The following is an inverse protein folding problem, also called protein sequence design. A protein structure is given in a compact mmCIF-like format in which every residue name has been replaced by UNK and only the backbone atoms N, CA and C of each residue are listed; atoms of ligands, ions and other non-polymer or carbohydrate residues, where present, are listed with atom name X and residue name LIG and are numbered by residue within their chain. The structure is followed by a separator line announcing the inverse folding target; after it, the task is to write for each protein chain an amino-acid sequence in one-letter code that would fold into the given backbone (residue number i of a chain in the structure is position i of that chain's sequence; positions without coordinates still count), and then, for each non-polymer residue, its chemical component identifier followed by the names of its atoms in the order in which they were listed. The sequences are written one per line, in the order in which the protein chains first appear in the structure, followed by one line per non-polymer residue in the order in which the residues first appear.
data_IF_606846993604
#
_entry.id   IF_606846993604
#
_cell.length_a   1.000
_cell.length_b   1.000
_cell.length_c   1.000
_cell.angle_alpha   90.00
_cell.angle_beta   90.00
_cell.angle_gamma   90.00
#
_symmetry.space_group_name_H-M   'P 1'
#
loop_
_entity.id
_entity.type
_entity.pdbx_description
1 polymer ?
#
# COMPACT_ATOMS: atom_id res chain seq x y z
N UNK A 1 31.30 14.81 17.44
CA UNK A 1 31.10 13.70 16.75
C UNK A 1 32.14 12.36 16.08
N UNK A 2 32.40 13.36 14.79
CA UNK A 2 33.47 13.25 14.16
C UNK A 2 35.10 13.19 13.75
N UNK A 3 35.30 14.41 14.89
CA UNK A 3 36.34 15.34 15.28
C UNK A 3 36.45 15.98 13.88
N UNK A 4 35.85 16.08 12.88
CA UNK A 4 36.17 17.06 12.03
C UNK A 4 35.45 19.06 12.00
N UNK A 5 36.64 19.29 12.38
CA UNK A 5 36.19 20.73 12.26
C UNK A 5 34.95 21.44 11.80
N UNK A 6 33.87 22.31 12.61
CA UNK A 6 32.95 23.03 11.97
C UNK A 6 33.20 23.99 10.55
N UNK A 7 34.39 24.76 11.26
CA UNK A 7 34.81 25.98 10.74
C UNK A 7 35.71 25.74 9.81
N UNK A 8 36.48 24.59 8.97
CA UNK A 8 37.25 23.59 8.42
C UNK A 8 36.89 23.57 6.56
N UNK A 9 37.53 23.67 5.99
CA UNK A 9 37.35 22.97 4.45
C UNK A 9 36.00 22.44 4.15
N UNK A 10 35.46 21.60 5.29
CA UNK A 10 34.22 20.67 5.22
C UNK A 10 33.14 21.17 5.88
N UNK A 11 33.12 23.09 6.16
CA UNK A 11 31.92 23.54 6.78
C UNK A 11 30.37 23.84 6.08
N UNK A 12 30.62 23.50 4.61
CA UNK A 12 29.34 23.06 3.85
C UNK A 12 28.69 21.89 4.63
N UNK A 13 29.01 20.96 4.49
CA UNK A 13 28.69 19.37 5.30
C UNK A 13 27.83 19.53 6.70
N UNK A 14 28.97 20.09 7.16
CA UNK A 14 28.33 20.35 8.95
C UNK A 14 26.84 21.10 8.59
N UNK A 15 26.66 22.43 7.72
CA UNK A 15 25.81 22.91 7.53
C UNK A 15 24.27 21.98 6.95
N UNK A 16 24.41 21.24 5.80
CA UNK A 16 24.10 20.37 5.31
C UNK A 16 23.22 19.36 6.41
N UNK A 17 24.00 19.28 7.16
CA UNK A 17 23.64 18.15 8.25
C UNK A 17 22.80 19.18 8.94
N UNK A 18 23.52 20.10 9.37
CA UNK A 18 22.00 20.64 10.46
C UNK A 18 21.07 21.20 10.07
N UNK A 19 20.88 21.95 8.69
CA UNK A 19 19.78 22.03 8.41
C UNK A 19 18.77 20.70 8.13
N UNK A 20 19.23 19.90 7.37
CA UNK A 20 18.10 18.97 7.01
C UNK A 20 18.27 17.60 8.34
N UNK A 21 18.72 17.73 9.38
CA UNK A 21 18.26 17.16 10.54
C UNK A 21 17.13 17.99 11.05
N UNK A 22 16.71 19.57 11.70
CA UNK A 22 15.88 20.27 11.26
C UNK A 22 14.83 19.83 10.60
N UNK A 23 14.63 20.07 9.35
CA UNK A 23 13.90 19.72 8.72
C UNK A 23 13.13 18.10 8.77
N UNK A 24 13.92 17.38 9.16
CA UNK A 24 13.53 15.63 9.54
C UNK A 24 12.79 16.03 10.19
N UNK A 25 13.34 16.49 11.55
CA UNK A 25 12.42 16.59 12.99
C UNK A 25 11.33 16.94 12.77
N UNK A 26 11.14 18.49 12.08
CA UNK A 26 10.16 18.95 12.29
C UNK A 26 8.94 18.13 11.25
N UNK A 27 9.37 17.60 9.99
CA UNK A 27 8.20 16.45 9.43
C UNK A 27 7.56 15.25 10.58
N UNK A 28 8.74 14.92 11.08
CA UNK A 28 8.35 13.66 11.88
C UNK A 28 7.14 14.24 12.90
N UNK A 29 7.25 15.48 13.31
CA UNK A 29 6.93 15.99 14.25
C UNK A 29 4.81 16.61 13.53
N UNK A 30 4.97 17.12 12.58
CA UNK A 30 3.94 16.68 11.89
C UNK A 30 3.16 15.27 11.62
N UNK A 31 3.87 14.38 11.90
CA UNK A 31 3.01 12.87 11.55
C UNK A 31 3.61 12.46 10.40
N UNK A 32 4.98 12.98 9.52
CA UNK A 32 5.14 12.51 8.19
C UNK A 32 6.17 11.76 8.57
N UNK A 33 6.20 10.10 8.01
CA UNK A 33 7.09 9.06 8.57
C UNK A 33 7.86 8.39 7.02
N UNK A 34 9.03 8.52 7.02
CA UNK A 34 9.93 7.75 5.27
C UNK A 34 9.23 6.97 4.48
N UNK A 35 8.97 7.09 3.71
CA UNK A 35 7.70 6.38 2.47
C UNK A 35 8.44 6.37 1.22
N UNK A 36 8.08 5.63 -0.23
CA UNK A 36 8.50 5.62 -1.06
C UNK A 36 7.59 6.85 -2.07
N UNK A 37 6.83 7.59 -1.47
CA UNK A 37 5.81 8.79 -2.31
C UNK A 37 5.39 9.54 -1.31
N UNK A 38 5.16 10.54 -2.54
CA UNK A 38 4.15 11.99 -1.35
C UNK A 38 5.32 12.54 -0.28
N UNK A 39 4.54 13.26 0.71
CA UNK A 39 5.77 13.94 1.69
C UNK A 39 6.38 12.92 2.32
N UNK A 40 6.46 11.30 2.61
CA UNK A 40 7.37 10.82 3.43
C UNK A 40 8.46 10.04 2.31
N UNK A 41 8.70 10.64 0.78
CA UNK A 41 9.67 10.30 0.07
C UNK A 41 10.57 11.64 0.24
N UNK A 42 9.89 12.63 0.23
CA UNK A 42 10.65 14.19 0.64
C UNK A 42 11.49 13.82 1.87
N UNK A 43 10.43 13.84 2.80
CA UNK A 43 11.07 13.49 4.50
C UNK A 43 12.50 12.28 4.22
N UNK A 44 12.57 11.01 3.80
CA UNK A 44 13.19 10.15 3.29
C UNK A 44 14.72 10.99 2.58
N UNK A 45 14.56 11.95 1.46
CA UNK A 45 15.26 12.37 0.82
C UNK A 45 16.00 13.19 1.69
N UNK A 46 15.49 13.96 2.48
CA UNK A 46 16.00 15.55 3.41
C UNK A 46 16.81 13.73 4.28
N UNK A 47 16.64 13.24 5.14
CA UNK A 47 17.56 12.58 5.79
C UNK A 47 18.48 11.51 5.28
N UNK A 48 18.68 11.09 3.97
CA UNK A 48 19.77 10.45 3.47
C UNK A 48 20.98 11.52 3.18
N UNK A 49 20.27 12.76 1.98
CA UNK A 49 21.60 13.47 2.03
C UNK A 49 22.43 13.91 3.37
N UNK A 50 21.81 14.32 4.13
CA UNK A 50 22.31 14.26 6.01
C UNK A 50 23.35 13.25 6.06
N UNK A 51 22.42 12.01 5.96
CA UNK A 51 23.47 10.79 6.11
C UNK A 51 24.66 10.47 5.47
N UNK A 52 24.49 10.93 3.92
CA UNK A 52 25.63 11.18 2.97
C UNK A 52 26.70 12.27 3.37
N UNK A 53 26.13 14.01 4.22
CA UNK A 53 26.84 14.57 4.58
C UNK A 53 27.96 14.03 6.03
N UNK A 54 27.30 13.50 6.47
CA UNK A 54 27.87 12.70 7.69
C UNK A 54 28.81 11.49 7.35
N UNK A 55 28.76 10.70 6.68
CA UNK A 55 29.86 9.73 5.51
C UNK A 55 31.29 10.68 5.39
N UNK A 56 31.07 11.42 4.43
CA UNK A 56 31.90 12.66 4.25
C UNK A 56 32.68 13.39 5.12
N UNK A 57 31.97 13.86 6.12
CA UNK A 57 32.75 13.75 7.51
C UNK A 57 33.51 12.44 8.26
N UNK A 58 33.95 11.24 7.51
CA UNK A 58 34.10 10.19 8.29
C UNK A 58 33.08 9.43 9.32
N UNK A 59 31.86 9.92 9.87
CA UNK A 59 30.94 8.38 10.56
C UNK A 59 30.87 7.36 10.26
N UNK A 60 31.20 6.60 10.65
CA UNK A 60 31.46 4.95 10.79
C UNK A 60 29.93 4.58 11.58
N UNK A 61 29.41 5.21 12.49
CA UNK A 61 27.90 4.27 13.09
C UNK A 61 27.07 5.21 12.82
N UNK A 62 25.74 5.71 12.74
CA UNK A 62 24.72 6.27 12.56
C UNK A 62 25.11 7.64 13.99
N UNK A 63 24.45 8.79 13.47
CA UNK A 63 24.95 9.83 14.01
C UNK A 63 23.75 10.96 14.06
N UNK A 64 22.99 10.67 13.25
CA UNK A 64 22.28 12.09 13.00
C UNK A 64 21.31 11.82 14.47
N UNK A 65 20.83 10.79 14.33
CA UNK A 65 19.71 10.89 15.83
C UNK A 65 20.45 10.93 17.08
N UNK A 66 21.75 10.71 17.21
CA UNK A 66 22.54 11.64 18.03
C UNK A 66 22.26 13.08 18.52
N UNK A 67 21.58 13.90 17.19
CA UNK A 67 21.96 15.18 16.91
C UNK A 67 20.32 15.78 17.88
N UNK A 68 19.71 15.09 17.54
CA UNK A 68 18.36 15.20 17.95
C UNK A 68 18.22 15.86 19.26
N UNK A 69 18.81 15.57 20.41
CA UNK A 69 18.35 16.33 21.88
C UNK A 69 19.33 17.61 21.53
N UNK A 70 20.06 17.68 21.09
CA UNK A 70 20.85 19.49 20.58
C UNK A 70 20.30 20.11 19.98
N UNK A 71 19.00 19.31 19.21
CA UNK A 71 18.45 20.42 18.22
C UNK A 71 16.98 20.58 19.49
N UNK A 72 16.44 19.74 20.03
CA UNK A 72 15.68 19.58 20.82
C UNK A 72 15.91 20.76 22.18
N UNK A 73 17.06 20.78 22.58
CA UNK A 73 17.62 21.88 23.45
C UNK A 73 17.32 23.44 22.78
N UNK A 74 17.95 23.41 21.58
CA UNK A 74 18.54 24.61 20.81
C UNK A 74 16.77 25.23 20.58
N UNK A 75 15.84 24.24 20.17
CA UNK A 75 14.44 24.91 20.01
C UNK A 75 13.42 24.92 20.36
N UNK A 76 13.33 23.73 21.40
CA UNK A 76 12.32 22.98 22.16
C UNK A 76 11.25 23.47 22.61
N UNK A 77 11.80 24.76 23.18
CA UNK A 77 10.83 26.09 23.87
C UNK A 77 10.25 26.61 22.81
N UNK A 78 10.70 27.22 21.47
CA UNK A 78 10.06 27.87 21.04
C UNK A 78 8.53 26.86 19.91
N UNK A 79 8.83 25.66 19.61
CA UNK A 79 8.59 25.07 19.16
C UNK A 79 8.41 23.27 20.31
N UNK A 80 6.99 23.45 20.76
CA UNK A 80 7.16 22.06 21.88
C UNK A 80 6.39 20.97 21.06
N UNK A 81 5.90 21.21 19.76
CA UNK A 81 5.96 19.79 18.97
C UNK A 81 6.91 18.90 18.71
N UNK A 82 8.42 19.62 18.67
CA UNK A 82 9.50 18.61 18.31
C UNK A 82 10.01 17.72 19.87
N UNK A 83 9.65 18.21 20.74
CA UNK A 83 9.65 17.79 22.30
C UNK A 83 8.84 16.55 22.24
N UNK A 84 7.79 16.76 21.89
CA UNK A 84 7.10 15.75 21.82
C UNK A 84 7.20 14.57 20.79
N UNK A 85 8.20 15.03 20.05
CA UNK A 85 8.04 13.98 18.47
C UNK A 85 9.71 13.51 18.90
N UNK A 86 10.30 13.85 19.81
CA UNK A 86 12.02 13.40 19.87
C UNK A 86 12.17 11.74 19.88
N UNK A 87 11.05 11.39 20.68
CA UNK A 87 11.69 10.09 20.66
C UNK A 87 11.06 8.95 19.28
N UNK A 88 10.28 9.74 18.59
CA UNK A 88 9.90 9.38 17.21
C UNK A 88 11.04 9.21 16.70
N UNK A 89 11.31 10.75 16.64
CA UNK A 89 12.07 11.54 14.91
C UNK A 89 13.42 10.53 15.33
N UNK A 90 14.05 10.42 16.98
CA UNK A 90 15.28 9.90 17.03
C UNK A 90 15.23 8.62 16.73
N UNK A 91 14.38 7.38 17.07
CA UNK A 91 14.15 6.34 16.08
C UNK A 91 14.31 6.09 14.76
N UNK A 92 13.25 7.26 14.03
CA UNK A 92 13.43 6.97 12.79
C UNK A 92 14.67 7.59 12.10
N UNK A 93 15.28 8.55 12.39
CA UNK A 93 16.49 8.55 11.94
C UNK A 93 17.76 7.60 12.27
N UNK A 94 17.35 7.09 13.49
CA UNK A 94 18.27 6.19 13.66
C UNK A 94 18.06 4.38 12.73
N UNK A 95 16.59 4.41 12.53
CA UNK A 95 16.43 3.12 11.70
C UNK A 95 16.46 3.34 10.25
N UNK A 96 15.78 4.61 9.84
CA UNK A 96 16.37 5.04 8.28
C UNK A 96 18.29 4.87 8.15
N UNK A 97 18.93 5.63 8.99
CA UNK A 97 20.40 5.80 8.59
C UNK A 97 20.74 4.29 8.86
N UNK A 98 21.00 2.90 9.66
CA UNK A 98 20.80 1.66 9.39
C UNK A 98 20.47 1.35 8.24
N UNK A 99 19.62 1.47 8.06
CA UNK A 99 18.78 0.91 6.27
C UNK A 99 19.94 1.18 5.31
N UNK A 100 19.86 2.63 5.50
CA UNK A 100 20.56 3.45 4.28
C UNK A 100 21.46 3.22 3.72
N UNK A 101 22.46 2.62 5.21
CA UNK A 101 23.97 2.79 5.36
C UNK A 101 24.70 1.62 4.15
N UNK A 102 24.04 0.41 4.11
CA UNK A 102 24.53 -0.43 3.07
C UNK A 102 24.07 -0.01 1.86
N UNK A 103 23.45 0.39 1.83
CA UNK A 103 23.18 1.30 0.23
C UNK A 103 24.07 2.12 0.08
N UNK A 104 24.04 3.01 0.88
CA UNK A 104 25.34 4.29 0.61
C UNK A 104 26.64 3.83 0.39
N UNK A 105 26.78 2.96 1.02
CA UNK A 105 28.45 2.76 1.30
C UNK A 105 28.50 2.10 -0.06
N UNK A 106 28.32 0.54 -0.40
CA UNK A 106 28.11 0.29 -1.75
C UNK A 106 27.76 1.16 -3.09
N UNK A 107 26.66 2.09 -2.94
CA UNK A 107 26.76 2.93 -4.13
C UNK A 107 27.29 3.77 -4.46
N UNK A 108 28.11 4.41 -3.45
CA UNK A 108 29.26 5.62 -3.66
C UNK A 108 30.32 5.02 -3.94
N UNK A 109 30.96 3.49 -3.87
CA UNK A 109 31.87 3.10 -4.65
C UNK A 109 31.51 2.58 -5.83
N UNK A 110 30.87 2.51 -6.41
CA UNK A 110 30.38 2.30 -7.68
C UNK A 110 30.29 3.12 -8.50
N UNK A 111 29.35 4.90 -7.91
CA UNK A 111 29.73 5.67 -8.50
C UNK A 111 31.11 6.44 -8.46
N UNK A 112 32.08 6.10 -7.49
CA UNK A 112 33.10 6.81 -8.12
C UNK A 112 33.83 6.21 -8.69
N UNK A 113 33.54 4.39 -9.16
CA UNK A 113 34.35 3.85 -10.25
C UNK A 113 33.69 4.36 -11.65
N UNK A 114 32.74 4.23 -11.74
CA UNK A 114 32.14 4.81 -13.07
C UNK A 114 32.00 6.16 -13.41
N UNK A 115 32.50 7.02 -12.20
CA UNK A 115 32.32 8.28 -12.91
C UNK A 115 34.47 8.60 -12.62
N UNK A 116 34.86 7.69 -12.04
CA UNK A 116 36.36 8.47 -12.53
C UNK A 116 36.97 9.10 -13.22
N UNK A 117 36.80 8.50 -14.76
CA UNK A 117 37.30 9.17 -15.99
C UNK A 117 36.37 10.88 -15.86
N UNK A 118 35.59 11.45 -15.57
CA UNK A 118 34.69 12.11 -15.98
C UNK A 118 34.96 13.18 -15.18
N UNK A 119 35.31 14.65 -15.76
CA UNK A 119 35.40 15.66 -15.72
C UNK A 119 34.16 17.06 -15.25
N UNK A 120 34.15 18.31 -15.01
CA UNK A 120 33.24 18.96 -15.25
C UNK A 120 32.65 19.05 -16.41
N UNK A 121 31.63 19.39 -16.51
CA UNK A 121 30.48 19.23 -17.37
C UNK A 121 30.12 18.44 -18.57
N UNK A 122 31.04 17.53 -17.93
CA UNK A 122 30.49 15.85 -18.22
C UNK A 122 29.04 15.59 -17.77
N UNK A 123 28.74 14.32 -18.57
CA UNK A 123 27.53 13.71 -18.21
C UNK A 123 27.49 12.70 -18.07
N UNK A 124 27.01 12.23 -16.43
CA UNK A 124 27.01 10.62 -15.95
C UNK A 124 26.18 9.43 -17.27
N UNK A 125 26.67 8.66 -17.25
CA UNK A 125 25.35 7.56 -18.20
C UNK A 125 24.29 7.49 -17.26
N UNK A 126 22.76 8.08 -18.04
CA UNK A 126 21.67 7.96 -17.36
C UNK A 126 21.40 6.15 -17.29
N UNK A 127 21.90 5.11 -17.91
CA UNK A 127 21.34 3.86 -17.79
C UNK A 127 22.51 3.20 -16.37
N UNK A 128 23.55 3.89 -16.38
CA UNK A 128 24.43 3.93 -15.02
C UNK A 128 23.75 3.97 -13.51
N UNK A 129 23.20 5.72 -13.85
CA UNK A 129 22.30 6.20 -12.50
C UNK A 129 21.23 5.20 -12.79
N UNK A 130 20.33 4.70 -13.36
CA UNK A 130 19.23 3.35 -13.64
C UNK A 130 19.40 2.49 -12.75
N UNK A 131 20.75 2.00 -13.11
CA UNK A 131 21.37 0.78 -12.16
C UNK A 131 21.82 0.80 -11.41
N UNK A 132 22.44 1.82 -10.59
CA UNK A 132 22.20 2.46 -9.45
C UNK A 132 21.51 2.30 -8.27
N UNK A 133 20.15 2.83 -8.98
CA UNK A 133 18.60 2.81 -8.51
C UNK A 133 17.82 1.58 -8.67
N UNK A 134 17.91 0.78 -9.77
CA UNK A 134 17.03 -0.14 -9.39
C UNK A 134 17.85 -1.43 -8.77
N UNK A 135 19.35 -1.55 -9.01
CA UNK A 135 19.97 -3.06 -8.66
C UNK A 135 19.92 -2.39 -7.25
N UNK A 136 20.99 -1.61 -6.90
CA UNK A 136 21.38 -1.40 -5.54
C UNK A 136 21.04 -0.33 -5.01
N UNK A 137 19.62 0.02 -5.07
CA UNK A 137 18.71 1.05 -4.57
C UNK A 137 19.47 2.04 -4.15
N UNK A 138 20.52 2.79 -4.53
CA UNK A 138 20.79 4.16 -4.74
C UNK A 138 20.52 5.04 -5.01
N UNK A 139 19.72 6.19 -4.56
CA UNK A 139 18.37 7.14 -5.30
C UNK A 139 19.32 8.31 -6.47
N UNK A 140 18.58 8.29 -7.36
CA UNK A 140 19.00 9.41 -8.22
C UNK A 140 19.49 10.86 -7.67
N UNK A 141 19.00 10.89 -6.73
CA UNK A 141 18.75 12.29 -6.19
C UNK A 141 20.53 12.43 -5.36
N UNK A 142 20.77 11.45 -4.92
CA UNK A 142 21.96 10.95 -4.41
C UNK A 142 23.10 11.04 -5.31
N UNK A 143 22.97 10.36 -6.35
CA UNK A 143 24.05 10.55 -7.45
C UNK A 143 23.93 12.15 -8.00
N UNK A 144 23.10 12.97 -8.20
CA UNK A 144 23.04 14.04 -8.47
C UNK A 144 23.70 15.09 -7.92
N UNK A 145 23.58 14.81 -6.44
CA UNK A 145 24.22 15.50 -5.33
C UNK A 145 25.83 15.60 -4.85
N UNK A 146 25.90 13.92 -5.22
CA UNK A 146 27.19 13.69 -5.20
C UNK A 146 28.32 14.22 -6.38
N UNK A 147 27.79 14.38 -7.51
CA UNK A 147 28.17 14.44 -8.66
C UNK A 147 28.19 15.96 -8.47
N UNK A 148 27.44 16.81 -8.28
CA UNK A 148 27.48 18.51 -8.26
C UNK A 148 28.72 19.16 -7.70
N UNK A 149 29.50 18.28 -6.85
CA UNK A 149 30.77 19.02 -6.38
C UNK A 149 31.91 18.85 -7.32
N UNK A 150 31.80 18.01 -7.93
CA UNK A 150 32.65 18.11 -9.61
C UNK A 150 32.03 18.70 -10.66
N UNK A 151 30.74 19.55 -10.86
CA UNK A 151 30.38 20.06 -12.08
C UNK A 151 29.88 19.07 -13.22
N UNK A 152 29.85 17.68 -12.60
CA UNK A 152 29.03 16.34 -13.47
C UNK A 152 27.65 16.34 -13.12
N UNK A 153 26.74 16.19 -14.34
CA UNK A 153 25.57 16.02 -14.39
C UNK A 153 25.01 14.81 -14.56
N UNK A 154 24.07 14.51 -14.07
CA UNK A 154 23.37 13.18 -14.35
C UNK A 154 22.73 13.56 -16.04
N UNK A 155 22.49 12.00 -16.74
CA UNK A 155 22.05 11.90 -18.10
C UNK A 155 20.46 11.97 -17.30
N UNK A 156 19.82 12.30 -16.59
CA UNK A 156 18.37 12.74 -16.48
C UNK A 156 17.38 12.05 -17.63
N UNK A 157 17.98 12.17 -18.90
CA UNK A 157 16.49 11.85 -20.44
C UNK A 157 16.97 10.60 -20.41
N UNK A 158 18.29 10.10 -20.28
CA UNK A 158 18.63 8.71 -20.66
C UNK A 158 18.16 7.97 -19.00
N UNK A 159 18.29 8.14 -17.73
CA UNK A 159 17.31 7.74 -16.80
C UNK A 159 16.04 7.22 -16.77
N UNK A 160 15.18 8.37 -17.54
CA UNK A 160 13.89 8.45 -17.62
C UNK A 160 13.49 7.33 -18.57
N UNK A 161 14.25 7.36 -19.68
CA UNK A 161 14.27 6.36 -20.92
C UNK A 161 13.96 4.70 -20.04
N UNK A 162 15.35 4.29 -19.62
CA UNK A 162 15.19 3.37 -18.78
C UNK A 162 13.78 3.21 -17.97
N UNK A 163 13.99 3.35 -16.87
CA UNK A 163 12.56 3.81 -16.32
C UNK A 163 10.99 3.28 -16.98
N UNK A 164 10.90 4.41 -17.88
CA UNK A 164 10.13 4.15 -18.99
C UNK A 164 10.06 2.76 -19.62
N UNK A 165 10.94 2.33 -20.12
CA UNK A 165 11.21 0.51 -20.32
C UNK A 165 11.10 -0.01 -19.37
N UNK A 166 11.33 0.24 -18.25
CA UNK A 166 11.12 -0.70 -17.19
C UNK A 166 9.72 -1.01 -16.81
N UNK A 167 8.86 -0.08 -16.95
CA UNK A 167 8.18 -0.07 -16.69
C UNK A 167 7.11 -0.64 -17.70
N UNK A 168 7.07 -0.07 -19.06
CA UNK A 168 6.93 -1.01 -20.48
C UNK A 168 6.77 -2.40 -20.63
N UNK A 169 7.98 -3.01 -19.91
CA UNK A 169 8.37 -4.31 -19.93
C UNK A 169 7.49 -5.04 -18.91
N UNK A 170 7.27 -4.47 -17.61
CA UNK A 170 6.91 -4.85 -16.55
C UNK A 170 5.04 -4.95 -16.82
N UNK A 171 4.64 -3.92 -17.51
CA UNK A 171 2.98 -3.70 -18.41
C UNK A 171 3.17 -4.75 -19.12
N UNK A 172 4.26 -5.41 -20.23
CA UNK A 172 3.86 -6.06 -21.32
C UNK A 172 4.11 -7.65 -20.72
N UNK A 173 4.81 -7.63 -19.54
CA UNK A 173 4.66 -8.87 -18.22
C UNK A 173 3.28 -9.48 -17.85
N UNK A 174 2.47 -7.86 -17.70
CA UNK A 174 1.31 -7.94 -17.09
C UNK A 174 0.27 -8.27 -18.19
N UNK A 175 0.17 -7.54 -19.50
CA UNK A 175 -0.67 -7.50 -20.68
C UNK A 175 -0.69 -8.86 -21.00
N UNK A 176 -0.09 -10.02 -20.47
CA UNK A 176 -0.03 -11.22 -20.56
C UNK A 176 -1.51 -11.91 -19.87
N UNK A 177 -1.90 -11.18 -19.34
CA UNK A 177 -3.12 -11.23 -18.48
C UNK A 177 -4.77 -10.51 -18.59
N UNK A 178 -4.58 -9.69 -19.76
CA UNK A 178 -6.15 -9.36 -20.63
C UNK A 178 -7.07 -8.56 -19.89
N UNK A 179 -6.83 -7.40 -18.96
CA UNK A 179 -8.20 -6.50 -18.76
C UNK A 179 -8.56 -5.43 -19.16
N UNK A 180 -7.38 -4.78 -20.38
CA UNK A 180 -8.04 -3.53 -20.52
C UNK A 180 -9.02 -3.74 -21.72
N UNK A 181 -9.23 -4.57 -22.41
CA UNK A 181 -10.75 -5.02 -23.33
C UNK A 181 -11.77 -4.73 -22.15
N UNK A 182 -11.68 -5.29 -21.30
CA UNK A 182 -12.57 -6.07 -20.38
C UNK A 182 -13.41 -4.80 -19.72
N UNK A 183 -12.64 -3.28 -19.49
CA UNK A 183 -13.16 -2.10 -18.81
C UNK A 183 -14.29 -1.40 -19.67
N UNK A 184 -14.42 -1.43 -20.94
CA UNK A 184 -15.28 -0.87 -21.75
C UNK A 184 -16.85 -1.23 -22.07
N UNK A 185 -17.17 -2.45 -21.47
CA UNK A 185 -18.33 -3.18 -21.03
C UNK A 185 -18.67 -2.79 -19.88
N UNK A 186 -18.21 -2.93 -19.06
CA UNK A 186 -18.67 -2.50 -17.78
C UNK A 186 -19.49 -0.85 -17.66
N UNK A 187 -18.70 -0.05 -18.15
CA UNK A 187 -19.24 1.14 -18.22
C UNK A 187 -20.53 1.12 -18.99
N UNK A 188 -20.56 0.73 -20.90
CA UNK A 188 -21.87 0.19 -21.04
C UNK A 188 -22.93 -0.39 -19.94
N UNK A 189 -22.45 -1.31 -19.29
CA UNK A 189 -23.36 -2.15 -18.64
C UNK A 189 -24.09 -1.31 -17.43
N UNK A 190 -23.22 -0.36 -16.80
CA UNK A 190 -23.88 0.26 -15.89
C UNK A 190 -24.58 1.47 -16.18
N UNK A 191 -24.08 2.05 -17.54
CA UNK A 191 -24.95 3.21 -18.13
C UNK A 191 -26.47 2.60 -17.58
N UNK A 192 -26.57 1.38 -19.28
CA UNK A 192 -27.69 0.78 -19.44
C UNK A 192 -28.31 0.29 -18.07
N UNK A 193 -27.64 -0.71 -17.11
CA UNK A 193 -28.64 -1.47 -16.28
C UNK A 193 -29.01 -0.63 -14.97
N UNK A 194 -28.07 0.27 -14.52
CA UNK A 194 -27.58 1.10 -13.47
C UNK A 194 -26.53 -0.15 -11.97
N UNK A 195 -26.93 0.67 -10.91
CA UNK A 195 -25.98 -0.45 -10.07
C UNK A 195 -26.53 -1.34 -9.42
N UNK A 196 -26.09 -2.37 -9.13
CA UNK A 196 -26.78 -3.79 -8.58
C UNK A 196 -27.12 -3.23 -7.29
N UNK A 197 -28.64 -3.64 -6.81
CA UNK A 197 -29.42 -3.54 -5.49
C UNK A 197 -28.44 -4.84 -4.54
N UNK A 198 -27.36 -3.93 -3.29
CA UNK A 198 -26.87 -5.31 -2.46
C UNK A 198 -27.22 -5.59 -1.44
N UNK A 199 -27.84 -7.01 -1.13
CA UNK A 199 -28.76 -7.19 0.21
C UNK A 199 -28.28 -8.01 0.90
N UNK A 200 -26.90 -8.20 0.80
CA UNK A 200 -26.01 -9.20 2.12
C UNK A 200 -25.46 -8.63 3.02
N UNK A 201 -26.10 -7.44 3.52
CA UNK A 201 -26.08 -7.13 4.85
C UNK A 201 -27.27 -7.56 5.87
N UNK A 202 -28.32 -7.72 5.05
CA UNK A 202 -29.49 -9.04 5.67
C UNK A 202 -29.97 -10.05 5.64
N UNK A 203 -29.46 -10.80 4.24
CA UNK A 203 -29.71 -11.83 3.80
C UNK A 203 -28.60 -12.14 3.00
N UNK A 204 -28.59 -13.42 3.28
CA UNK A 204 -27.86 -14.64 2.15
C UNK A 204 -28.41 -15.36 1.20
N UNK A 205 -29.52 -15.38 1.29
CA UNK A 205 -30.50 -15.59 -0.16
C UNK A 205 -31.30 -14.22 -0.72
N UNK A 206 -31.71 -14.62 -2.36
CA UNK A 206 -32.71 -13.80 -2.66
C UNK A 206 -32.87 -13.65 -4.49
N UNK A 207 -34.29 -13.17 -4.71
CA UNK A 207 -34.38 -13.65 -5.73
C UNK A 207 -34.12 -12.29 -7.07
N UNK A 208 -33.23 -12.65 -8.20
CA UNK A 208 -33.48 -11.84 -9.12
C UNK A 208 -33.34 -12.10 -10.67
N UNK A 209 -32.96 -10.95 -11.55
CA UNK A 209 -33.35 -11.26 -12.80
C UNK A 209 -31.70 -10.57 -13.45
N UNK A 210 -31.56 -11.88 -14.54
CA UNK A 210 -30.63 -11.71 -14.90
C UNK A 210 -30.33 -10.25 -15.89
N UNK A 211 -29.54 -9.73 -15.94
CA UNK A 211 -29.45 -8.01 -16.64
C UNK A 211 -28.67 -8.56 -18.14
N UNK A 212 -27.71 -9.10 -17.72
CA UNK A 212 -26.18 -8.97 -18.62
C UNK A 212 -25.72 -10.72 -18.48
N UNK A 213 -25.09 -11.31 -19.53
CA UNK A 213 -24.12 -11.81 -19.36
C UNK A 213 -22.70 -11.64 -20.67
N UNK A 214 -21.60 -11.70 -19.95
CA UNK A 214 -20.70 -11.64 -20.52
C UNK A 214 -19.75 -13.05 -20.46
N UNK A 215 -19.05 -13.42 -21.91
CA UNK A 215 -18.41 -14.28 -22.02
C UNK A 215 -17.02 -13.45 -23.06
N UNK A 216 -15.97 -13.87 -22.25
CA UNK A 216 -14.68 -13.43 -23.15
C UNK A 216 -14.94 -11.83 -23.67
N UNK A 217 -14.90 -11.25 -22.65
CA UNK A 217 -15.13 -9.96 -23.03
C UNK A 217 -16.28 -9.34 -23.76
N UNK A 218 -17.14 -9.75 -24.04
CA UNK A 218 -18.54 -9.67 -25.19
C UNK A 218 -20.02 -10.57 -24.43
N UNK A 219 -20.85 -8.95 -24.32
CA UNK A 219 -22.05 -9.90 -24.25
C UNK A 219 -22.83 -10.40 -24.81
N UNK A 220 -23.30 -11.62 -24.27
CA UNK A 220 -24.10 -12.75 -24.92
C UNK A 220 -25.39 -12.64 -24.04
N UNK A 221 -26.34 -13.44 -25.12
CA UNK A 221 -27.73 -13.82 -24.61
C UNK A 221 -27.95 -14.85 -23.89
N UNK A 222 -26.94 -16.02 -23.79
CA UNK A 222 -27.43 -17.34 -23.19
C UNK A 222 -25.69 -17.90 -22.56
N UNK A 223 -25.79 -18.54 -21.56
CA UNK A 223 -24.67 -19.22 -21.24
C UNK A 223 -25.50 -20.83 -20.83
N UNK A 224 -24.70 -21.86 -21.58
CA UNK A 224 -25.15 -23.26 -21.30
C UNK A 224 -24.55 -24.18 -20.66
N UNK A 225 -25.11 -24.76 -20.10
CA UNK A 225 -24.19 -26.34 -19.63
C UNK A 225 -22.65 -26.12 -19.87
N UNK A 226 -21.95 -26.47 -18.78
CA UNK A 226 -20.65 -26.64 -18.90
C UNK A 226 -20.00 -25.14 -18.96
N UNK A 227 -20.36 -24.01 -19.63
CA UNK A 227 -19.72 -22.97 -19.87
C UNK A 227 -19.48 -22.11 -18.56
N UNK A 228 -18.48 -21.12 -18.71
CA UNK A 228 -18.35 -20.35 -17.33
C UNK A 228 -18.66 -18.81 -18.05
N UNK A 229 -18.96 -17.98 -17.51
CA UNK A 229 -18.61 -16.32 -17.84
C UNK A 229 -18.78 -15.88 -16.42
N UNK A 230 -19.33 -14.18 -16.94
CA UNK A 230 -19.64 -13.37 -16.10
C UNK A 230 -20.66 -12.92 -16.05
N UNK A 231 -21.69 -12.70 -14.71
CA UNK A 231 -23.16 -12.75 -14.22
C UNK A 231 -23.07 -10.97 -14.19
N UNK A 232 -24.27 -10.23 -14.66
CA UNK A 232 -25.18 -9.29 -13.83
C UNK A 232 -26.53 -9.64 -13.69
N UNK A 233 -26.94 -9.12 -12.22
CA UNK A 233 -28.55 -9.07 -12.06
C UNK A 233 -28.23 -7.57 -11.18
N UNK A 234 -30.04 -7.24 -11.64
CA UNK A 234 -30.62 -6.58 -10.72
C UNK A 234 -30.08 -6.25 -9.42
N UNK A 235 -30.22 -6.99 -8.45
CA UNK A 235 -29.87 -7.23 -7.10
C UNK A 235 -29.36 -8.44 -6.82
N UNK A 236 -28.36 -8.54 -5.74
CA UNK A 236 -27.81 -9.59 -4.95
C UNK A 236 -27.58 -9.46 -3.47
N UNK A 237 -27.34 -11.12 -3.47
CA UNK A 237 -26.80 -10.88 -1.68
C UNK A 237 -24.88 -11.25 -1.37
N UNK A 238 -24.80 -11.47 -2.31
CA UNK A 238 -23.42 -11.67 -2.89
C UNK A 238 -22.52 -10.51 -2.68
N UNK A 239 -21.56 -10.49 -1.68
CA UNK A 239 -20.60 -9.71 -1.14
C UNK A 239 -19.64 -9.69 -2.48
N UNK A 240 -19.24 -8.27 -3.12
CA UNK A 240 -18.25 -8.61 -4.08
C UNK A 240 -17.32 -7.80 -3.72
N UNK A 241 -16.04 -8.60 -3.99
CA UNK A 241 -14.57 -8.40 -3.21
C UNK A 241 -14.15 -6.54 -3.01
N UNK A 242 -13.67 -6.62 -2.04
CA UNK A 242 -13.56 -4.78 -1.43
C UNK A 242 -12.62 -5.20 -0.18
N UNK A 243 -12.26 -3.51 0.09
CA UNK A 243 -11.60 -3.53 1.71
C UNK A 243 -10.73 -4.66 1.84
N UNK A 244 -10.21 -5.56 0.80
CA UNK A 244 -9.39 -7.03 1.37
C UNK A 244 -10.36 -8.13 1.63
N UNK A 245 -11.46 -7.80 1.61
CA UNK A 245 -12.28 -9.14 1.92
C UNK A 245 -12.45 -9.51 -0.11
N UNK A 246 -12.36 -11.19 -0.01
CA UNK A 246 -12.77 -11.80 -0.90
C UNK A 246 -13.77 -11.80 -1.19
N UNK A 247 -14.57 -11.54 -2.16
CA UNK A 247 -16.05 -11.92 -2.95
C UNK A 247 -16.04 -13.23 -2.82
N UNK A 248 -17.70 -13.35 -2.17
CA UNK A 248 -18.63 -14.41 -2.11
C UNK A 248 -18.91 -15.30 -3.40
N UNK A 249 -18.64 -16.41 -2.63
CA UNK A 249 -18.99 -17.82 -3.46
C UNK A 249 -20.35 -18.81 -3.23
N UNK A 250 -20.96 -19.04 -4.21
CA UNK A 250 -22.11 -19.88 -3.80
C UNK A 250 -22.88 -20.45 -4.86
N UNK A 251 -24.52 -20.32 -4.96
CA UNK A 251 -25.33 -21.02 -6.42
C UNK A 251 -26.22 -20.47 -6.42
N UNK A 252 -26.59 -20.15 -8.07
CA UNK A 252 -28.06 -19.89 -8.43
C UNK A 252 -28.67 -21.05 -9.14
N UNK A 253 -30.17 -20.50 -9.10
CA UNK A 253 -30.98 -21.65 -9.43
C UNK A 253 -32.42 -21.04 -10.38
N UNK A 254 -32.62 -21.36 -11.63
CA UNK A 254 -33.33 -20.94 -12.46
C UNK A 254 -34.78 -21.76 -12.65
N UNK A 255 -35.71 -21.19 -13.19
CA UNK A 255 -36.74 -21.75 -13.64
C UNK A 255 -36.22 -23.29 -14.80
N UNK A 256 -36.83 -23.94 -15.05
CA UNK A 256 -37.17 -25.36 -15.65
C UNK A 256 -35.62 -26.17 -15.67
N UNK A 257 -34.89 -26.15 -14.47
CA UNK A 257 -33.82 -26.82 -13.65
C UNK A 257 -32.61 -26.23 -13.83
N UNK A 258 -32.41 -24.97 -14.46
CA UNK A 258 -31.28 -24.35 -14.65
C UNK A 258 -30.24 -24.47 -13.40
N UNK A 259 -29.37 -24.84 -13.20
CA UNK A 259 -28.65 -24.72 -12.25
C UNK A 259 -26.81 -23.82 -12.48
N UNK A 260 -26.77 -23.04 -11.95
CA UNK A 260 -25.20 -22.73 -11.76
C UNK A 260 -24.27 -22.55 -10.99
N UNK A 261 -23.07 -22.37 -10.59
CA UNK A 261 -22.63 -22.31 -9.88
C UNK A 261 -21.79 -20.95 -9.78
N UNK A 262 -21.54 -20.07 -8.61
CA UNK A 262 -20.92 -19.00 -8.42
C UNK A 262 -19.81 -18.98 -7.67
N UNK A 263 -18.74 -18.69 -8.63
CA UNK A 263 -17.08 -18.87 -8.24
C UNK A 263 -16.76 -18.03 -7.37
N UNK A 264 -17.18 -16.58 -8.00
CA UNK A 264 -16.65 -15.63 -6.79
C UNK A 264 -17.36 -13.80 -7.18
N UNK A 265 -17.15 -13.10 -6.72
CA UNK A 265 -17.88 -11.88 -6.70
C UNK A 265 -17.24 -10.83 -6.95
N UNK A 266 -17.46 -9.84 -7.69
CA UNK A 266 -16.44 -8.84 -7.81
C UNK A 266 -17.55 -7.53 -8.23
N UNK A 267 -16.94 -6.26 -7.56
CA UNK A 267 -17.40 -4.76 -7.36
C UNK A 267 -16.04 -4.46 -9.00
N UNK A 268 -17.09 -4.20 -9.99
CA UNK A 268 -17.22 -2.91 -10.78
C UNK A 268 -17.38 -1.60 -10.62
N UNK A 269 -16.56 -0.35 -10.66
CA UNK A 269 -17.54 0.88 -11.37
C UNK A 269 -17.89 0.97 -9.57
N UNK A 270 -17.62 0.19 -8.43
CA UNK A 270 -17.82 0.87 -7.17
C UNK A 270 -18.93 0.61 -6.47
N UNK A 271 -20.55 -0.21 -7.97
CA UNK A 271 -21.41 -0.33 -7.22
C UNK A 271 -22.14 -1.36 -8.53
N UNK A 272 -21.54 -2.01 -9.11
CA UNK A 272 -22.09 -3.01 -10.28
C UNK A 272 -21.28 -4.29 -9.69
N UNK A 273 -22.21 -4.97 -9.22
CA UNK A 273 -21.88 -6.61 -8.58
C UNK A 273 -21.75 -7.74 -9.87
N UNK A 274 -20.46 -8.10 -10.15
CA UNK A 274 -20.45 -9.20 -11.44
C UNK A 274 -20.15 -10.53 -10.44
N UNK A 275 -20.45 -11.40 -11.32
CA UNK A 275 -20.57 -12.76 -10.57
C UNK A 275 -19.77 -13.69 -11.69
N UNK A 276 -18.66 -14.11 -11.31
CA UNK A 276 -18.30 -15.38 -12.25
C UNK A 276 -18.98 -16.69 -11.60
N UNK A 277 -19.67 -17.05 -13.00
CA UNK A 277 -20.40 -17.92 -12.81
C UNK A 277 -20.19 -19.33 -14.04
N UNK A 278 -20.63 -20.47 -13.38
CA UNK A 278 -20.49 -21.58 -14.01
C UNK A 278 -21.62 -22.22 -14.38
N UNK A 279 -22.43 -22.70 -15.37
CA UNK A 279 -23.07 -22.83 -15.58
C UNK A 279 -23.18 -24.99 -15.51
N UNK A 280 -24.24 -25.40 -14.48
CA UNK A 280 -23.99 -26.87 -14.41
C UNK A 280 -24.90 -27.65 -14.99
N UNK A 281 -26.36 -26.72 -15.57
CA UNK A 281 -27.83 -27.75 -16.16
C UNK A 281 -28.39 -26.64 -16.68
N UNK A 282 -28.81 -27.10 -17.76
CA UNK A 282 -30.00 -25.91 -18.41
C UNK A 282 -28.82 -25.00 -19.22
N UNK A 283 -29.83 -23.64 -19.25
CA UNK A 283 -29.08 -22.68 -20.19
C UNK A 283 -29.73 -21.44 -19.31
N UNK A 284 -28.23 -20.65 -18.88
CA UNK A 284 -28.79 -19.06 -18.13
C UNK A 284 -29.14 -18.13 -19.44
N UNK A 285 -30.07 -17.07 -19.36
CA UNK A 285 -30.79 -16.49 -20.29
C UNK A 285 -30.44 -15.31 -19.73
N UNK A 286 -30.00 -14.18 -20.67
CA UNK A 286 -30.50 -12.54 -19.66
C UNK A 286 -31.61 -12.34 -19.89
N UNK A 287 -32.59 -12.30 -18.99
CA UNK A 287 -34.65 -11.73 -18.20
C UNK A 287 -34.69 -13.00 -17.62
N UNK A 288 -34.12 -13.63 -17.21
CA UNK A 288 -34.59 -14.85 -16.76
C UNK A 288 -34.62 -14.54 -15.18
N UNK A 289 -35.45 -15.05 -14.59
CA UNK A 289 -35.65 -14.90 -12.92
C UNK A 289 -34.77 -16.09 -12.38
N UNK A 290 -33.43 -15.86 -11.13
CA UNK A 290 -33.13 -16.58 -10.79
C UNK A 290 -33.15 -16.41 -8.69
N UNK A 291 -32.91 -17.45 -8.30
CA UNK A 291 -32.48 -17.26 -7.06
C UNK A 291 -31.29 -17.90 -6.51
N UNK A 292 -30.93 -16.49 -5.95
CA UNK A 292 -29.16 -16.71 -5.69
C UNK A 292 -29.43 -17.23 -4.01
N UNK A 293 -28.33 -17.73 -3.56
CA UNK A 293 -27.87 -18.49 -2.63
C UNK A 293 -26.93 -18.38 -2.00
N UNK A 294 -25.88 -17.87 -0.97
CA UNK A 294 -24.44 -17.47 -0.42
C UNK A 294 -23.89 -18.84 -0.07
N UNK A 295 -22.50 -19.00 0.22
CA UNK A 295 -22.37 -20.17 0.52
C UNK A 295 -22.33 -19.68 2.52
N UNK A 296 -22.89 -20.45 3.22
CA UNK A 296 -23.51 -19.64 4.34
C UNK A 296 -21.79 -20.14 5.24
N UNK A 297 -21.47 -21.08 5.15
CA UNK A 297 -19.70 -21.65 5.66
C UNK A 297 -18.88 -20.90 5.43
N UNK A 298 -18.44 -20.34 3.96
CA UNK A 298 -17.75 -19.20 3.45
C UNK A 298 -17.65 -18.06 3.98
N UNK A 299 -18.88 -17.49 3.75
CA UNK A 299 -19.71 -16.38 4.25
C UNK A 299 -19.32 -15.82 5.51
N UNK A 300 -19.58 -17.26 6.73
CA UNK A 300 -19.63 -17.08 8.28
C UNK A 300 -17.79 -16.57 8.20
N UNK A 301 -16.72 -17.54 7.69
CA UNK A 301 -15.48 -17.87 7.90
C UNK A 301 -14.70 -16.50 7.61
N UNK A 302 -15.02 -16.01 6.57
CA UNK A 302 -14.97 -14.39 5.79
C UNK A 302 -14.90 -13.23 6.70
N UNK A 303 -16.27 -13.37 7.36
CA UNK A 303 -16.79 -12.40 8.20
C UNK A 303 -16.36 -12.60 9.25
N UNK A 304 -15.57 -13.68 10.08
CA UNK A 304 -14.90 -14.04 11.01
C UNK A 304 -13.54 -13.39 11.33
N UNK A 305 -13.28 -13.45 10.06
CA UNK A 305 -11.85 -13.00 9.72
C UNK A 305 -11.67 -11.70 9.03
N UNK A 306 -12.52 -11.13 9.12
CA UNK A 306 -12.98 -9.42 8.79
C UNK A 306 -13.01 -8.99 10.45
N UNK A 307 -13.44 -9.35 11.16
CA UNK A 307 -14.01 -8.92 12.57
C UNK A 307 -12.62 -8.91 13.25
N UNK A 308 -11.90 -9.92 13.18
CA UNK A 308 -10.37 -10.43 13.49
C UNK A 308 -9.53 -9.53 13.25
N UNK A 309 -9.67 -8.67 11.89
CA UNK A 309 -8.69 -7.99 11.10
C UNK A 309 -9.02 -6.50 12.41
N UNK A 310 -9.82 -6.01 12.44
CA UNK A 310 -10.25 -4.62 13.27
C UNK A 310 -9.69 -4.99 14.50
N UNK A 311 -9.81 -6.06 15.30
CA UNK A 311 -9.10 -6.68 16.56
C UNK A 311 -7.49 -6.49 16.35
N UNK A 312 -7.12 -7.25 15.59
CA UNK A 312 -5.72 -7.10 15.18
C UNK A 312 -5.16 -5.50 15.12
N UNK A 313 -5.98 -4.56 14.62
CA UNK A 313 -5.77 -3.92 13.90
C UNK A 313 -5.57 -2.59 15.28
N UNK A 314 -6.43 -2.89 16.21
CA UNK A 314 -6.82 -2.20 17.15
C UNK A 314 -5.43 -2.58 18.08
N UNK A 315 -5.38 -3.68 18.55
CA UNK A 315 -3.87 -4.34 19.44
C UNK A 315 -2.80 -4.11 19.15
N UNK A 316 -2.57 -3.95 17.65
CA UNK A 316 -1.50 -3.40 17.23
C UNK A 316 -1.29 -2.13 17.42
N UNK A 317 -1.84 -1.29 17.45
CA UNK A 317 -2.13 0.21 18.00
C UNK A 317 -1.50 0.28 19.33
N UNK A 318 -2.64 -0.41 20.31
CA UNK A 318 -2.03 -0.52 21.58
C UNK A 318 -0.80 -0.81 22.15
N UNK A 319 0.09 -1.57 21.42
CA UNK A 319 1.19 -2.49 21.77
C UNK A 319 2.19 -1.90 21.42
N UNK A 320 2.07 -1.18 20.42
CA UNK A 320 3.04 -0.58 18.96
C UNK A 320 3.55 0.67 19.05
N UNK A 321 1.59 1.63 19.33
CA UNK A 321 1.35 2.76 19.11
C UNK A 321 0.54 3.27 18.13
N UNK A 322 0.09 4.44 18.16
CA UNK A 322 -1.14 5.21 17.27
C UNK A 322 -0.67 5.52 15.73
N UNK A 323 0.67 5.18 15.59
CA UNK A 323 1.20 5.35 14.35
C UNK A 323 1.47 4.01 13.29
N UNK A 324 0.62 3.28 14.17
CA UNK A 324 -0.23 1.57 13.17
C UNK A 324 -0.81 1.95 11.74
N UNK A 325 -0.77 1.90 10.76
CA UNK A 325 -1.78 2.37 9.86
C UNK A 325 -1.97 1.10 9.19
N UNK A 326 -2.83 1.04 8.59
CA UNK A 326 -3.31 -0.43 7.38
C UNK A 326 -2.56 0.22 6.39
N UNK A 327 -1.71 -0.81 5.91
CA UNK A 327 -1.11 -0.53 4.21
C UNK A 327 -1.41 -1.67 2.97
N UNK A 328 -2.09 -2.77 3.66
CA UNK A 328 -2.93 -3.68 2.86
C UNK A 328 -3.77 -4.61 3.87
N UNK A 329 -4.66 -5.63 3.24
CA UNK A 329 -5.47 -6.76 3.75
C UNK A 329 -5.84 -7.55 2.83
N UNK A 330 -5.99 -9.01 3.33
CA UNK A 330 -6.46 -9.81 2.70
C UNK A 330 -7.30 -10.74 3.60
N UNK A 331 -8.72 -10.82 3.61
CA UNK A 331 -9.56 -11.54 3.94
C UNK A 331 -10.23 -12.65 3.81
N UNK A 332 -9.46 -13.71 3.71
CA UNK A 332 -10.14 -15.23 2.89
C UNK A 332 -10.66 -16.14 4.15
N UNK A 333 -11.07 -17.04 3.60
CA UNK A 333 -12.02 -18.06 4.42
C UNK A 333 -10.98 -18.91 5.44
N UNK A 334 -9.76 -18.85 4.80
CA UNK A 334 -9.06 -20.05 5.51
C UNK A 334 -7.56 -19.05 6.41
N UNK A 335 -7.22 -17.44 5.74
CA UNK A 335 -6.88 -16.88 6.43
C UNK A 335 -7.07 -15.31 6.26
N UNK A 336 -6.51 -14.84 7.56
CA UNK A 336 -6.19 -13.13 7.09
C UNK A 336 -4.78 -12.62 6.94
N UNK A 337 -4.73 -11.65 6.22
CA UNK A 337 -3.29 -11.27 6.32
C UNK A 337 -3.37 -9.52 6.67
N UNK A 338 -2.78 -8.77 7.27
CA UNK A 338 -2.68 -7.41 7.81
C UNK A 338 -1.65 -6.93 8.12
N UNK A 339 -1.32 -5.99 6.63
CA UNK A 339 0.22 -5.37 6.42
C UNK A 339 -0.28 -3.75 7.15
N UNK A 340 0.56 -3.10 7.63
CA UNK A 340 0.75 -2.10 8.68
C UNK A 340 2.31 -1.55 8.39
N UNK A 341 2.32 -0.31 8.92
CA UNK A 341 3.69 0.43 8.66
C UNK A 341 3.98 0.83 10.60
N UNK A 342 5.11 -0.66 10.67
CA UNK A 342 5.91 -0.51 12.19
C UNK A 342 7.55 -0.74 11.05
N UNK A 343 8.33 0.50 11.60
CA UNK A 343 9.40 0.40 11.34
C UNK A 343 10.51 -0.84 11.48
N UNK A 344 10.11 -1.57 12.44
CA UNK A 344 10.90 -2.53 13.09
C UNK A 344 10.30 -3.79 12.62
N UNK A 345 10.85 -5.12 12.59
CA UNK A 345 9.99 -6.58 13.15
C UNK A 345 9.39 -6.32 14.60
N UNK A 346 8.47 -7.11 14.82
CA UNK A 346 7.63 -7.14 15.82
C UNK A 346 8.56 -8.33 16.74
N UNK A 347 8.86 -7.88 17.88
CA UNK A 347 9.52 -9.17 18.72
C UNK A 347 9.08 -10.10 19.21
N UNK A 348 9.26 -11.32 19.52
CA UNK A 348 8.24 -12.34 20.22
C UNK A 348 7.51 -11.90 21.48
N UNK A 349 7.96 -11.16 22.57
CA UNK A 349 6.98 -10.37 23.26
C UNK A 349 5.56 -9.34 23.06
N UNK A 350 6.08 -8.17 21.97
CA UNK A 350 5.08 -7.56 20.81
C UNK A 350 3.64 -8.53 20.47
N UNK A 351 4.37 -9.71 19.88
CA UNK A 351 3.56 -10.51 19.33
C UNK A 351 2.56 -11.48 20.20
N UNK A 352 2.97 -11.54 21.25
CA UNK A 352 2.39 -12.62 22.21
C UNK A 352 1.04 -11.49 22.63
N UNK A 353 1.63 -10.20 22.90
CA UNK A 353 0.92 -8.86 23.58
C UNK A 353 -0.57 -8.88 23.19
N UNK A 354 0.19 -8.45 21.48
CA UNK A 354 -1.54 -8.45 20.47
C UNK A 354 -2.15 -9.59 20.62
N UNK A 355 -1.63 -10.73 20.45
CA UNK A 355 -2.63 -11.87 20.50
C UNK A 355 -3.25 -12.02 21.64
N UNK A 356 -2.52 -12.03 22.61
CA UNK A 356 -3.41 -12.15 23.84
C UNK A 356 -4.57 -10.63 24.13
N UNK A 357 -3.95 -9.80 23.82
CA UNK A 357 -5.38 -8.83 23.44
C UNK A 357 -6.40 -8.79 22.28
N UNK A 358 -6.07 -9.28 21.37
CA UNK A 358 -7.33 -9.52 20.34
C UNK A 358 -7.86 -10.70 20.65
N UNK A 359 -7.59 -12.29 21.38
CA UNK A 359 -8.35 -13.11 21.59
C UNK A 359 -9.35 -12.45 23.39
N UNK A 360 -8.54 -12.13 23.99
CA UNK A 360 -9.23 -11.40 25.26
C UNK A 360 -10.60 -10.16 24.70
N UNK A 361 -10.91 -9.67 23.47
CA UNK A 361 -11.94 -9.08 23.05
C UNK A 361 -12.69 -10.21 22.31
N UNK A 362 -11.95 -10.91 21.73
CA UNK A 362 -12.82 -12.40 21.16
C UNK A 362 -13.75 -12.61 22.56
N UNK A 363 -13.41 -13.29 23.35
CA UNK A 363 -13.84 -14.18 24.66
C UNK A 363 -15.28 -13.13 25.41
N UNK A 364 -14.89 -11.70 25.45
CA UNK A 364 -16.19 -10.83 25.58
C UNK A 364 -17.24 -10.93 25.03
N UNK A 365 -17.15 -11.28 23.47
CA UNK A 365 -18.25 -11.26 22.90
C UNK A 365 -19.35 -9.95 22.55
N UNK A 366 -18.62 -8.94 22.95
CA UNK A 366 -19.34 -7.75 22.35
C UNK A 366 -19.94 -7.28 21.51
N UNK A 367 -21.59 -7.34 21.75
CA UNK A 367 -22.16 -6.87 20.05
C UNK A 367 -21.03 -5.77 19.30
N UNK A 368 -21.48 -6.12 17.88
CA UNK A 368 -21.20 -5.34 16.50
C UNK A 368 -22.29 -4.52 16.14
N UNK A 369 -22.26 -3.27 15.85
CA UNK A 369 -23.53 -2.96 15.71
C UNK A 369 -22.47 -1.97 14.08
N UNK A 370 -23.14 -1.50 13.09
CA UNK A 370 -22.97 -0.92 11.67
C UNK A 370 -24.14 0.78 12.02
N UNK A 371 -23.72 1.29 11.68
CA UNK A 371 -24.77 2.67 11.50
C UNK A 371 -24.35 3.61 10.45
N UNK A 372 -25.05 4.02 9.51
CA UNK A 372 -25.23 4.73 8.47
C UNK A 372 -25.27 6.27 9.10
N UNK A 373 -24.09 7.31 8.99
CA UNK A 373 -23.76 8.07 9.58
C UNK A 373 -22.74 9.30 8.94
N UNK A 374 -23.38 10.72 9.07
CA UNK A 374 -22.45 11.78 8.63
C UNK A 374 -21.01 11.49 8.87
N UNK A 375 -20.33 11.96 8.20
CA UNK A 375 -18.54 12.34 8.23
C UNK A 375 -18.17 12.62 9.43
N UNK A 376 -18.64 13.65 10.00
CA UNK A 376 -18.07 14.54 10.89
C UNK A 376 -19.04 13.85 12.75
N UNK A 377 -19.73 12.89 12.25
CA UNK A 377 -20.44 12.68 13.51
C UNK A 377 -19.84 11.12 13.83
N UNK A 378 -19.03 10.39 12.90
CA UNK A 378 -18.49 9.21 12.54
C UNK A 378 -17.11 9.63 13.37
N UNK A 379 -16.65 10.74 13.02
CA UNK A 379 -15.34 11.10 13.66
C UNK A 379 -15.41 11.26 15.32
N UNK A 380 -16.12 11.90 15.24
CA UNK A 380 -16.85 12.10 16.77
C UNK A 380 -17.04 10.94 17.51
N UNK A 381 -17.58 9.93 17.17
CA UNK A 381 -17.76 8.76 17.98
C UNK A 381 -16.42 7.78 17.90
N UNK A 382 -15.52 8.40 17.08
CA UNK A 382 -14.19 7.41 17.39
C UNK A 382 -13.59 6.78 15.99
N UNK A 383 -14.47 6.82 15.15
CA UNK A 383 -13.99 6.77 13.80
C UNK A 383 -12.81 6.86 13.31
N UNK A 384 -11.45 6.56 13.25
CA UNK A 384 -10.39 6.89 13.13
C UNK A 384 -9.44 6.19 12.05
#
# INVERSE_FOLDING_TARGET
LTGVSPDGPQKASHRVIADHLRASVFLTADGVLPSNEGRGYVLRRIMRRAMRHAQLLGARDPLLHRLVPVLVREMGRAYPEIVRAEALATETLLLEERRFRRTLERGLLILEEESAGLISGARFPGDVAFKLYDTYGFPLDLTEDALRGRGIHVDTDAFKTAMERQKADARAAWQGSGEAATDAVWFALREREGATEFLGYDTESAEGVVRALVRDGVEVDELKAGEQGLLVVNQTPFYGESGGQVGDSGRLAGEGGVAAEILNTQKKLGDLFVHDVKVKDGALRVGAAVALSVDHERRSAVRANHSATHLLHEALRRVLGDHVAQKGSLVAPDRLRFDFSHPKPLSQAELAQVEDIANAYVLRNEPVDTRLMAVDEAIESGAR
#
